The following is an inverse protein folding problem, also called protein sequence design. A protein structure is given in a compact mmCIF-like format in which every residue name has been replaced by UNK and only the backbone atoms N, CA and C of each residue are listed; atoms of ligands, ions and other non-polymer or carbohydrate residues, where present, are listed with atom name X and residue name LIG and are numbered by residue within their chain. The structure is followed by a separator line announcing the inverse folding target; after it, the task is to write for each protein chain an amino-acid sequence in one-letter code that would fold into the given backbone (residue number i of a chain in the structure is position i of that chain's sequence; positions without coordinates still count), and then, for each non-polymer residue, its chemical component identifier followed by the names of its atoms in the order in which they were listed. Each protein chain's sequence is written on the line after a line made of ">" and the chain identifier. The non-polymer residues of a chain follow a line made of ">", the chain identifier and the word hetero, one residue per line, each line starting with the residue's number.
data_IF_797617531134
#
_entry.id   IF_797617531134
#
_cell.length_a   1.000
_cell.length_b   1.000
_cell.length_c   1.000
_cell.angle_alpha   90.00
_cell.angle_beta   90.00
_cell.angle_gamma   90.00
#
_symmetry.space_group_name_H-M   'P 1'
#
loop_
_entity.id
_entity.type
_entity.pdbx_description
1 polymer ?
#
# COMPACT_ATOMS: atom_id res chain seq x y z
N UNK A 1 5.27 -7.03 -1.29
CA UNK A 1 5.18 -6.37 -0.98
C UNK A 1 4.28 -5.25 -2.12
N UNK A 2 3.13 -4.69 -1.83
CA UNK A 2 2.08 -4.04 -3.02
C UNK A 2 1.86 -2.43 -2.10
N UNK A 3 2.19 -1.81 -2.84
CA UNK A 3 1.92 -0.13 -2.93
C UNK A 3 0.68 0.21 -4.14
N UNK A 4 -0.44 0.45 -3.44
CA UNK A 4 -1.81 0.90 -3.90
C UNK A 4 -1.88 2.41 -3.83
N UNK A 5 -1.60 3.11 -5.10
CA UNK A 5 -1.57 4.53 -5.44
C UNK A 5 -2.99 4.95 -6.16
N UNK A 6 -3.88 5.71 -4.33
CA UNK A 6 -5.03 6.06 -4.74
C UNK A 6 -5.32 7.32 -4.53
N UNK A 7 -6.50 7.95 -4.42
CA UNK A 7 -6.85 9.19 -4.08
C UNK A 7 -8.32 9.62 -3.48
N UNK A 8 -8.82 10.34 -3.07
CA UNK A 8 -10.33 10.30 -2.85
C UNK A 8 -11.25 11.27 -4.30
N UNK A 9 -9.92 11.59 -4.98
CA UNK A 9 -11.18 12.05 -6.60
C UNK A 9 -10.09 11.07 -7.31
N UNK A 10 -10.08 9.76 -6.84
CA UNK A 10 -10.23 8.89 -8.62
C UNK A 10 -11.43 8.35 -8.23
N UNK A 11 -12.28 8.31 -9.13
CA UNK A 11 -13.60 7.82 -9.40
C UNK A 11 -13.66 6.25 -9.33
N UNK A 12 -12.39 5.64 -9.77
CA UNK A 12 -12.79 3.83 -9.99
C UNK A 12 -12.33 3.66 -8.70
N UNK A 13 -12.04 4.19 -7.24
CA UNK A 13 -11.42 3.48 -6.30
C UNK A 13 -11.82 2.67 -5.73
N UNK A 14 -13.03 2.35 -6.02
CA UNK A 14 -14.06 0.98 -5.81
C UNK A 14 -13.13 -0.34 -6.44
N UNK A 15 -12.59 -0.19 -7.52
CA UNK A 15 -12.19 -1.68 -8.35
C UNK A 15 -10.80 -1.66 -7.25
N UNK A 16 -10.19 -0.64 -7.23
CA UNK A 16 -8.70 -1.12 -6.00
C UNK A 16 -9.03 -1.54 -4.93
N UNK A 17 -10.24 -0.88 -4.50
CA UNK A 17 -10.48 -1.39 -2.65
C UNK A 17 -11.16 -2.95 -2.82
N UNK A 18 -11.87 -3.16 -3.85
CA UNK A 18 -12.49 -4.67 -4.14
C UNK A 18 -11.46 -5.74 -4.40
N UNK A 19 -10.40 -5.08 -5.26
CA UNK A 19 -8.98 -5.99 -5.95
C UNK A 19 -7.95 -6.34 -4.64
N UNK A 20 -8.11 -5.69 -3.71
CA UNK A 20 -6.87 -5.48 -2.67
C UNK A 20 -7.78 -6.29 -1.36
N UNK A 21 -9.06 -6.19 -1.03
CA UNK A 21 -9.94 -7.39 -0.49
C UNK A 21 -9.54 -8.73 -0.67
N UNK A 22 -10.05 -9.00 -2.39
CA UNK A 22 -9.64 -10.57 -2.67
C UNK A 22 -7.98 -10.71 -2.30
N UNK A 23 -7.06 -9.94 -2.43
CA UNK A 23 -5.52 -9.88 -2.41
C UNK A 23 -5.59 -10.53 -0.61
N UNK A 24 -6.38 -10.03 0.22
CA UNK A 24 -6.14 -10.36 1.51
C UNK A 24 -7.11 -11.15 1.72
N UNK A 25 -8.03 -11.72 1.34
CA UNK A 25 -8.75 -13.04 1.54
C UNK A 25 -8.08 -14.11 0.67
N UNK A 26 -7.42 -14.23 -0.29
CA UNK A 26 -6.64 -15.04 -0.58
C UNK A 26 -5.17 -15.85 -0.17
N UNK A 27 -4.74 -14.38 0.13
CA UNK A 27 -3.07 -14.53 0.31
C UNK A 27 -3.06 -14.13 2.17
N UNK A 28 -4.09 -13.91 2.87
CA UNK A 28 -3.67 -13.73 4.49
C UNK A 28 -2.71 -12.82 4.45
N UNK A 29 -1.89 -13.07 5.30
CA UNK A 29 -0.37 -12.87 6.06
C UNK A 29 0.37 -12.82 5.03
N UNK A 30 0.63 -13.10 4.02
CA UNK A 30 1.63 -13.36 3.14
C UNK A 30 1.46 -12.44 1.94
N UNK A 31 0.83 -11.56 1.87
CA UNK A 31 0.97 -10.11 1.57
C UNK A 31 0.63 -8.99 2.68
N UNK A 32 1.71 -8.23 2.02
CA UNK A 32 1.68 -6.88 2.52
C UNK A 32 1.13 -5.91 1.37
N UNK A 33 0.03 -5.15 1.80
CA UNK A 33 -0.23 -4.08 1.35
C UNK A 33 -0.17 -2.31 1.78
N UNK A 34 0.44 -1.79 1.44
CA UNK A 34 0.29 -0.27 1.61
C UNK A 34 -0.53 0.48 0.96
N UNK A 35 -1.32 1.51 1.15
CA UNK A 35 -2.54 2.67 0.38
C UNK A 35 -1.72 3.88 0.87
N UNK A 36 -1.40 4.77 -0.38
CA UNK A 36 -0.78 5.63 -1.01
C UNK A 36 -1.36 6.65 -1.60
N UNK A 37 -2.13 7.87 -0.69
CA UNK A 37 -2.95 8.62 -1.42
C UNK A 37 -2.31 9.87 -1.98
N UNK A 38 -2.70 10.47 -2.74
CA UNK A 38 -2.05 11.76 -3.87
C UNK A 38 -3.47 12.30 -4.16
N UNK A 39 -2.60 13.85 -3.95
CA UNK A 39 -3.88 14.97 -4.65
C UNK A 39 -3.73 16.37 -3.75
N UNK A 40 -3.78 17.20 -4.59
CA UNK A 40 -3.63 18.44 -3.96
C UNK A 40 -4.90 18.59 -3.16
N UNK A 41 -6.42 17.78 -3.48
CA UNK A 41 -7.55 18.35 -2.56
C UNK A 41 -7.62 16.67 -1.97
N UNK A 42 -6.85 15.60 -1.71
CA UNK A 42 -6.75 14.30 -1.08
C UNK A 42 -6.43 14.94 0.49
N UNK A 43 -7.06 14.19 1.50
CA UNK A 43 -7.17 14.88 2.86
C UNK A 43 -5.73 13.80 3.34
N UNK A 44 -5.44 12.63 2.77
CA UNK A 44 -4.47 12.01 3.16
C UNK A 44 -3.25 11.69 2.88
N UNK A 45 -2.56 12.56 2.14
CA UNK A 45 -1.13 12.24 1.28
C UNK A 45 0.03 12.40 2.04
N UNK A 46 0.66 11.38 2.32
CA UNK A 46 2.05 11.73 2.73
C UNK A 46 3.21 12.48 1.86
N UNK A 47 3.97 13.09 2.53
CA UNK A 47 4.66 14.18 2.14
C UNK A 47 5.39 13.29 1.17
N UNK A 48 6.29 12.54 1.72
CA UNK A 48 7.69 12.06 1.50
C UNK A 48 6.92 10.92 0.03
N UNK A 49 6.07 10.07 0.23
CA UNK A 49 5.33 9.15 -0.38
C UNK A 49 4.42 10.37 -1.51
N UNK A 50 4.29 11.48 -1.36
CA UNK A 50 3.67 12.15 -2.57
C UNK A 50 4.67 12.77 -3.19
N UNK A 51 6.13 12.92 -3.09
CA UNK A 51 7.07 13.12 -3.49
C UNK A 51 7.77 11.94 -4.43
N UNK A 52 7.54 10.69 -4.38
CA UNK A 52 8.16 9.90 -4.60
C UNK A 52 7.02 9.48 -5.90
N UNK A 53 5.28 9.56 -5.22
CA UNK A 53 4.74 9.28 -6.36
C UNK A 53 4.95 9.72 -7.64
N UNK A 54 5.42 11.52 -7.71
CA UNK A 54 5.99 12.35 -8.66
C UNK A 54 7.06 11.97 -9.33
N UNK A 55 7.70 11.82 -8.77
CA UNK A 55 9.15 11.31 -8.84
C UNK A 55 8.74 10.04 -10.09
N UNK A 56 8.31 8.95 -9.97
CA UNK A 56 8.19 7.99 -10.68
C UNK A 56 7.19 8.30 -11.98
N UNK A 57 6.88 9.58 -11.43
CA UNK A 57 5.79 10.25 -12.78
C UNK A 57 4.11 9.49 -12.98
N UNK A 58 3.71 9.03 -11.87
CA UNK A 58 2.45 8.49 -12.07
C UNK A 58 1.53 9.34 -11.99
N UNK A 59 0.54 9.23 -12.91
CA UNK A 59 -0.83 10.19 -13.70
C UNK A 59 -2.48 9.33 -13.39
N UNK A 60 -2.20 8.49 -13.04
CA UNK A 60 -3.61 7.91 -13.05
C UNK A 60 -4.15 6.80 -11.89
N UNK A 61 -5.08 6.75 -11.20
CA UNK A 61 -5.37 6.44 -9.95
C UNK A 61 -6.42 5.51 -9.94
N UNK A 62 -7.33 4.62 -9.47
CA UNK A 62 -6.66 3.37 -8.90
C UNK A 62 -5.45 2.85 -9.80
N UNK A 63 -4.16 2.79 -9.02
CA UNK A 63 -3.26 2.02 -9.67
C UNK A 63 -2.14 1.17 -8.63
N UNK A 64 -1.52 0.15 -8.79
CA UNK A 64 -0.65 -0.58 -8.01
C UNK A 64 0.80 -0.73 -8.51
N UNK A 65 1.41 -0.62 -7.59
CA UNK A 65 2.97 -1.26 -8.23
C UNK A 65 2.92 -2.71 -7.22
N UNK A 66 3.73 -3.68 -7.57
CA UNK A 66 4.22 -5.52 -6.75
C UNK A 66 5.62 -4.65 -6.61
N UNK A 67 6.26 -5.57 -5.73
CA UNK A 67 7.65 -5.47 -5.35
C UNK A 67 8.13 -4.08 -5.90
N UNK A 68 8.00 -2.53 -6.52
CA UNK A 68 8.62 -2.05 -7.55
C UNK A 68 8.98 -2.21 -8.53
N UNK A 69 8.83 -3.55 -8.97
CA UNK A 69 9.12 -4.31 -10.58
C UNK A 69 8.32 -4.36 -10.95
N UNK A 70 6.86 -4.87 -10.86
CA UNK A 70 5.89 -4.71 -11.55
C UNK A 70 4.62 -3.50 -11.62
N UNK A 71 4.80 -2.55 -12.08
CA UNK A 71 4.61 -1.06 -12.39
C UNK A 71 3.14 -0.78 -12.87
N UNK A 72 2.38 0.28 -12.71
CA UNK A 72 1.26 0.72 -13.02
C UNK A 72 0.56 -0.50 -13.84
N UNK A 73 -0.04 -1.22 -12.83
CA UNK A 73 -0.89 -2.68 -12.48
C UNK A 73 -2.53 -1.48 -12.40
N UNK A 74 -3.44 -1.57 -13.31
CA UNK A 74 -4.54 -0.91 -12.86
C UNK A 74 -5.69 -1.87 -12.61
N UNK A 75 -6.51 -1.61 -11.49
CA UNK A 75 -7.53 -2.82 -11.27
C UNK A 75 -8.28 -3.07 -12.21
N UNK A 76 -8.84 -4.29 -12.52
CA UNK A 76 -9.97 -4.50 -12.75
C UNK A 76 -10.72 -5.65 -12.32
N UNK A 77 -12.12 -5.92 -12.73
CA UNK A 77 -12.91 -7.41 -12.38
C UNK A 77 -13.45 -7.24 -13.48
N UNK A 78 -13.55 -8.33 -14.10
CA UNK A 78 -14.40 -9.04 -15.46
C UNK A 78 -14.19 -10.53 -15.42
N UNK A 79 -14.92 -11.36 -16.44
CA UNK A 79 -14.44 -12.43 -16.88
C UNK A 79 -14.03 -12.18 -18.65
N UNK A 80 -12.71 -13.08 -18.78
CA UNK A 80 -12.16 -13.12 -19.76
C UNK A 80 -13.06 -13.78 -20.73
N UNK A 81 -13.25 -15.25 -20.37
CA UNK A 81 -14.42 -16.29 -20.80
C UNK A 81 -15.41 -16.19 -20.73
N UNK A 82 -16.19 -16.15 -20.16
CA UNK A 82 -17.45 -16.20 -18.93
C UNK A 82 -17.52 -16.92 -17.92
N UNK A 83 -16.37 -17.76 -17.34
CA UNK A 83 -16.86 -18.63 -16.75
C UNK A 83 -16.07 -18.06 -14.88
N UNK A 84 -15.33 -17.39 -15.16
CA UNK A 84 -15.05 -16.44 -13.87
C UNK A 84 -14.23 -15.41 -13.78
N UNK A 85 -14.62 -14.65 -12.56
CA UNK A 85 -14.30 -13.32 -11.99
C UNK A 85 -12.93 -13.00 -11.90
N UNK A 86 -12.23 -12.56 -12.31
CA UNK A 86 -10.71 -12.22 -12.53
C UNK A 86 -10.62 -11.13 -12.00
N UNK A 87 -9.64 -11.16 -10.51
CA UNK A 87 -9.52 -9.67 -9.64
C UNK A 87 -7.99 -9.90 -10.33
N UNK A 88 -7.40 -8.48 -11.35
CA UNK A 88 -6.27 -8.17 -11.80
C UNK A 88 -5.05 -8.32 -10.99
N UNK A 89 -5.23 -7.22 -9.65
CA UNK A 89 -4.00 -7.45 -8.87
C UNK A 89 -3.97 -9.17 -8.20
N UNK A 90 -4.76 -9.87 -7.81
CA UNK A 90 -4.66 -11.25 -7.19
C UNK A 90 -3.99 -12.06 -8.64
N UNK A 91 -3.86 -11.83 -10.27
CA UNK A 91 -3.33 -12.36 -11.38
C UNK A 91 -2.38 -11.47 -11.44
N UNK A 92 -1.56 -10.62 -11.24
CA UNK A 92 -0.69 -9.69 -11.60
C UNK A 92 0.40 -10.36 -9.85
N UNK A 93 -0.38 -10.53 -8.53
CA UNK A 93 1.08 -11.18 -7.48
C UNK A 93 0.88 -12.26 -7.99
N UNK A 94 0.26 -13.03 -8.17
CA UNK A 94 0.57 -14.49 -8.88
C UNK A 94 1.65 -14.50 -9.76
N UNK A 95 1.97 -13.85 -10.80
CA UNK A 95 3.08 -13.64 -12.02
C UNK A 95 4.34 -13.25 -10.46
N UNK A 96 4.43 -12.27 -10.13
CA UNK A 96 5.18 -11.92 -8.92
C UNK A 96 5.65 -12.73 -8.38
N UNK A 97 4.61 -13.41 -7.19
CA UNK A 97 5.47 -14.37 -6.60
C UNK A 97 5.77 -15.86 -7.29
N UNK A 98 6.43 -15.82 -8.22
CA UNK A 98 6.72 -16.62 -8.98
C UNK A 98 8.41 -16.36 -9.07
N UNK A 99 8.79 -15.09 -8.84
CA UNK A 99 9.90 -14.55 -8.55
C UNK A 99 10.66 -15.10 -6.99
N UNK A 100 11.85 -15.39 -7.85
CA UNK A 100 12.92 -15.73 -6.21
C UNK A 100 13.21 -14.67 -5.45
N UNK A 101 12.68 -14.94 -4.16
CA UNK A 101 13.15 -13.51 -3.37
C UNK A 101 14.42 -13.69 -3.08
N UNK A 102 14.90 -12.40 -2.93
CA UNK A 102 17.07 -12.54 -2.93
C UNK A 102 17.42 -12.06 -1.37
N UNK A 103 15.86 -11.86 -0.66
CA UNK A 103 16.08 -11.50 1.18
C UNK A 103 14.51 -11.78 1.67
N UNK A 104 14.98 -12.21 3.00
CA UNK A 104 13.86 -12.28 4.07
C UNK A 104 13.88 -10.76 4.86
N UNK A 105 12.68 -10.27 4.91
CA UNK A 105 12.82 -9.12 5.94
C UNK A 105 11.87 -8.92 7.01
N UNK A 106 12.39 -9.52 8.63
CA UNK A 106 11.75 -9.15 9.67
C UNK A 106 11.50 -8.22 10.11
N UNK A 107 10.06 -7.19 10.31
CA UNK A 107 10.04 -6.10 11.05
C UNK A 107 9.23 -6.48 12.22
N UNK A 108 10.00 -4.77 13.49
CA UNK A 108 9.14 -4.96 14.37
C UNK A 108 8.83 -3.61 14.81
N UNK A 109 7.83 -3.20 15.26
CA UNK A 109 7.80 -1.73 15.18
C UNK A 109 7.21 -1.57 16.96
N UNK A 110 7.57 -0.56 17.62
CA UNK A 110 7.12 0.00 18.91
C UNK A 110 6.88 0.77 19.16
N UNK A 111 5.77 1.33 19.31
CA UNK A 111 5.36 3.06 19.98
C UNK A 111 6.15 2.89 21.38
N UNK A 112 6.20 4.60 21.45
CA UNK A 112 7.14 4.64 23.11
C UNK A 112 6.18 4.96 24.06
N UNK A 113 6.28 4.91 25.04
CA UNK A 113 5.40 5.33 26.10
C UNK A 113 4.45 6.43 26.51
N UNK A 114 4.82 7.40 25.92
CA UNK A 114 4.42 8.72 25.85
C UNK A 114 3.73 9.09 24.59
N UNK A 115 3.77 7.90 23.45
CA UNK A 115 3.29 7.75 22.08
C UNK A 115 3.36 8.75 21.54
N UNK A 116 4.83 9.27 21.42
CA UNK A 116 4.80 10.32 20.33
C UNK A 116 6.27 10.02 19.60
N UNK A 117 6.81 8.51 19.98
CA UNK A 117 7.69 7.73 19.06
C UNK A 117 7.45 6.32 18.70
N UNK A 118 7.70 5.77 17.19
CA UNK A 118 7.99 4.82 16.84
C UNK A 118 9.27 4.47 16.47
N UNK A 119 10.02 3.13 16.91
CA UNK A 119 10.70 2.58 17.04
C UNK A 119 10.77 1.34 15.79
N UNK A 120 11.30 1.59 14.90
CA UNK A 120 11.16 0.30 13.47
C UNK A 120 12.49 -0.15 13.72
N UNK A 121 12.79 -1.36 13.85
CA UNK A 121 14.12 -2.63 13.64
C UNK A 121 13.53 -3.36 12.55
N UNK A 122 14.39 -3.39 11.03
CA UNK A 122 14.59 -4.32 10.92
C UNK A 122 15.70 -5.17 10.15
N UNK A 123 15.34 -6.44 10.10
CA UNK A 123 16.47 -7.87 10.02
C UNK A 123 16.19 -8.12 8.77
N UNK A 124 17.32 -8.01 8.09
CA UNK A 124 17.59 -8.29 6.69
C UNK A 124 18.63 -9.88 6.65
N UNK A 125 18.16 -10.66 5.88
CA UNK A 125 18.84 -11.58 5.77
C UNK A 125 18.86 -11.97 4.31
N UNK A 126 20.07 -12.09 3.71
CA UNK A 126 20.28 -12.01 2.26
C UNK A 126 20.05 -13.80 1.65
N UNK A 127 19.74 -14.07 0.49
CA UNK A 127 19.77 -15.63 -0.09
C UNK A 127 21.55 -15.81 -1.16
N UNK A 128 21.93 -15.15 -0.89
CA UNK A 128 23.43 -14.68 -1.64
C UNK A 128 24.65 -14.28 -0.59
N UNK A 129 25.97 -14.39 -1.31
CA UNK A 129 26.46 -13.79 -0.87
C UNK A 129 27.43 -12.76 -2.23
N UNK A 130 27.49 -11.55 -1.67
CA UNK A 130 28.16 -10.33 -2.77
C UNK A 130 28.79 -9.33 -2.14
N UNK A 131 29.54 -8.59 -2.74
CA UNK A 131 30.07 -6.99 -2.82
C UNK A 131 29.58 -6.01 -3.85
N UNK A 132 29.73 -4.75 -3.65
CA UNK A 132 29.23 -3.81 -4.35
C UNK A 132 27.93 -3.84 -4.61
N UNK A 133 27.09 -3.80 -3.42
CA UNK A 133 25.83 -4.31 -3.60
C UNK A 133 25.32 -3.02 -3.41
N UNK A 134 24.12 -2.47 -4.35
CA UNK A 134 23.22 -1.06 -3.55
C UNK A 134 22.03 -1.03 -2.97
N UNK A 135 21.56 -2.27 -2.37
CA UNK A 135 20.38 -2.35 -1.37
C UNK A 135 20.20 -1.20 -0.16
N UNK A 136 18.97 -0.65 0.03
CA UNK A 136 18.78 -0.52 0.73
C UNK A 136 17.30 -0.17 1.10
N UNK A 137 16.92 0.06 2.25
CA UNK A 137 15.50 -0.17 2.79
C UNK A 137 15.34 0.93 3.06
N UNK A 138 13.72 1.14 2.89
CA UNK A 138 12.93 2.10 3.29
C UNK A 138 11.81 1.77 3.67
N UNK A 139 11.36 2.79 4.66
CA UNK A 139 10.18 2.22 6.23
C UNK A 139 9.17 3.19 5.84
N UNK A 140 7.76 2.65 6.25
CA UNK A 140 6.41 3.23 6.03
C UNK A 140 5.54 3.02 7.56
N UNK A 141 5.07 3.51 7.45
CA UNK A 141 3.77 3.64 8.98
C UNK A 141 2.36 3.66 8.12
N UNK A 142 1.50 2.84 8.29
CA UNK A 142 0.27 3.06 8.16
C UNK A 142 -0.51 3.16 9.10
N UNK A 143 -1.67 3.26 8.94
CA UNK A 143 -2.86 3.51 9.97
C UNK A 143 -4.02 2.76 9.02
N UNK A 144 -4.77 1.66 10.08
CA UNK A 144 -6.14 1.67 9.65
C UNK A 144 -7.44 2.42 10.57
N UNK A 145 -8.63 2.13 9.65
CA UNK A 145 -9.90 3.05 10.47
C UNK A 145 -9.83 4.37 10.16
N UNK A 146 -8.69 5.36 9.16
CA UNK A 146 -9.04 6.36 8.96
C UNK A 146 -9.96 6.75 8.31
N UNK A 147 -10.96 8.07 9.24
CA UNK A 147 -12.59 8.21 8.54
C UNK A 147 -12.27 9.84 8.84
N UNK A 148 -13.08 10.35 8.37
CA UNK A 148 -13.36 11.86 8.97
C UNK A 148 -15.16 12.17 7.94
N UNK A 149 -16.13 12.81 8.52
CA UNK A 149 -17.32 12.96 7.61
C UNK A 149 -17.35 13.88 6.60
N UNK A 150 -15.93 14.88 6.46
CA UNK A 150 -15.87 15.22 5.50
C UNK A 150 -15.41 15.19 4.26
N UNK A 151 -14.36 13.71 4.48
CA UNK A 151 -13.98 13.65 3.38
C UNK A 151 -15.44 12.95 2.21
N UNK A 152 -14.95 13.00 1.22
CA UNK A 152 -15.87 13.06 0.11
C UNK A 152 -14.99 12.68 -0.78
N UNK A 153 -15.16 11.02 -0.72
CA UNK A 153 -15.09 10.31 -2.57
C UNK A 153 -15.73 10.37 -3.50
N UNK A 154 -14.89 10.59 -4.62
CA UNK A 154 -15.35 10.41 -5.99
C UNK A 154 -16.05 9.03 -6.64
N UNK A 155 -16.82 8.42 -6.61
CA UNK A 155 -17.09 7.37 -7.28
C UNK A 155 -18.07 7.21 -8.49
N UNK A 156 -17.65 6.37 -9.48
CA UNK A 156 -17.87 6.28 -11.03
C UNK A 156 -18.77 5.23 -10.71
N UNK A 157 -18.69 4.18 -10.10
CA UNK A 157 -19.82 3.01 -9.50
C UNK A 157 -20.96 2.76 -9.78
N UNK A 158 -21.72 4.65 -9.24
CA UNK A 158 -23.10 4.17 -9.20
C UNK A 158 -24.05 4.35 -11.01
N UNK A 159 -22.72 4.65 -11.98
CA UNK A 159 -23.35 4.54 -13.41
C UNK A 159 -23.29 3.13 -13.66
N UNK A 160 -22.93 2.31 -12.48
CA UNK A 160 -22.90 0.42 -13.15
C UNK A 160 -24.50 0.14 -12.37
N UNK A 161 -25.31 0.88 -11.83
CA UNK A 161 -26.66 0.69 -11.38
C UNK A 161 -27.30 -0.07 -12.80
N UNK A 162 -28.08 -1.85 -11.94
CA UNK A 162 -28.87 -1.93 -13.11
C UNK A 162 -27.91 -2.67 -14.12
N UNK A 163 -27.05 -3.26 -13.95
CA UNK A 163 -25.74 -3.95 -14.79
C UNK A 163 -25.59 -5.48 -13.84
N UNK A 164 -25.97 -5.61 -12.84
CA UNK A 164 -25.66 -6.71 -12.27
C UNK A 164 -24.84 -6.71 -11.77
N UNK A 165 -23.45 -6.37 -11.82
CA UNK A 165 -22.05 -6.07 -11.14
C UNK A 165 -22.20 -6.78 -9.61
N UNK A 166 -23.24 -6.33 -8.66
CA UNK A 166 -23.20 -6.73 -7.52
C UNK A 166 -23.64 -7.83 -7.37
N UNK A 167 -24.04 -8.41 -8.19
CA UNK A 167 -24.43 -9.95 -8.28
C UNK A 167 -23.56 -10.88 -8.42
N UNK A 168 -22.53 -10.48 -9.27
CA UNK A 168 -21.47 -10.79 -9.45
C UNK A 168 -19.83 -11.08 -8.11
N UNK A 169 -20.32 -9.48 -8.06
CA UNK A 169 -19.42 -9.38 -6.87
C UNK A 169 -19.62 -7.93 -5.70
N UNK A 170 -20.64 -8.97 -4.44
CA UNK A 170 -21.39 -8.54 -3.70
C UNK A 170 -20.19 -6.90 -2.98
N UNK A 171 -19.19 -6.99 -3.18
CA UNK A 171 -18.26 -5.59 -2.46
C UNK A 171 -17.97 -4.85 -3.16
N UNK A 172 -19.42 -4.51 -4.60
CA UNK A 172 -19.31 -3.36 -5.24
C UNK A 172 -20.76 -2.70 -4.62
N UNK A 173 -21.30 -3.63 -3.90
CA UNK A 173 -23.10 -2.54 -3.79
C UNK A 173 -23.04 -1.62 -3.06
N UNK A 174 -22.64 -1.17 -2.03
CA UNK A 174 -22.02 -0.41 -1.47
C UNK A 174 -21.36 0.92 -2.77
N UNK A 175 -20.65 0.93 -3.48
CA UNK A 175 -20.74 2.14 -3.89
C UNK A 175 -21.40 1.60 -5.30
N UNK A 176 -22.46 1.38 -6.17
CA UNK A 176 -22.98 1.10 -6.81
C UNK A 176 -24.55 1.58 -6.30
N UNK A 177 -24.74 1.57 -5.12
CA UNK A 177 -25.86 2.31 -4.58
C UNK A 177 -25.85 3.35 -4.45
N UNK A 178 -25.05 4.21 -3.88
CA UNK A 178 -24.15 5.13 -3.37
C UNK A 178 -24.32 6.45 -4.72
N UNK A 179 -24.18 7.51 -4.37
CA UNK A 179 -24.04 8.80 -5.26
C UNK A 179 -22.58 9.15 -5.78
N UNK A 180 -22.21 9.70 -6.75
CA UNK A 180 -21.46 10.37 -7.75
C UNK A 180 -20.41 10.77 -6.74
N UNK A 181 -20.74 10.73 -5.23
CA UNK A 181 -19.69 11.49 -3.92
C UNK A 181 -20.36 10.66 -2.90
N UNK A 182 -19.59 10.12 -2.25
CA UNK A 182 -19.67 9.29 -0.98
C UNK A 182 -18.96 9.89 0.06
N UNK A 183 -19.23 10.00 1.35
CA UNK A 183 -18.64 9.92 2.79
C UNK A 183 -19.00 8.70 3.66
N UNK A 184 -17.91 9.04 4.90
CA UNK A 184 -18.67 8.01 5.58
C UNK A 184 -17.80 6.30 5.57
N UNK A 185 -16.94 6.63 4.32
CA UNK A 185 -15.58 5.33 4.18
C UNK A 185 -14.88 5.38 5.21
N UNK A 186 -14.40 3.93 5.69
CA UNK A 186 -12.98 3.90 6.57
C UNK A 186 -12.09 3.66 5.49
N UNK A 187 -10.82 3.95 5.54
CA UNK A 187 -9.62 3.46 5.08
C UNK A 187 -9.03 3.07 5.80
N UNK A 188 -8.14 1.94 5.15
CA UNK A 188 -7.57 1.03 5.71
C UNK A 188 -5.91 1.03 4.90
N UNK A 189 -4.88 0.64 6.00
CA UNK A 189 -3.45 0.60 5.26
C UNK A 189 -3.05 2.08 4.97
N UNK A 190 -3.51 3.08 5.07
CA UNK A 190 -2.91 4.53 4.68
C UNK A 190 -1.76 4.59 5.54
N UNK A 191 -0.76 4.85 4.40
CA UNK A 191 0.41 5.27 4.60
C UNK A 191 0.16 6.88 5.11
N UNK A 192 0.67 7.13 6.57
CA UNK A 192 1.14 8.54 7.15
C UNK A 192 2.21 9.01 7.30
N UNK A 193 3.31 8.11 7.14
CA UNK A 193 4.51 8.38 7.15
C UNK A 193 5.34 7.22 6.56
N UNK A 194 6.77 8.15 5.93
CA UNK A 194 7.69 7.19 5.37
C UNK A 194 9.22 7.42 5.86
N UNK A 195 9.85 6.94 5.28
CA UNK A 195 11.53 7.43 5.57
C UNK A 195 12.15 6.86 4.40
N UNK A 196 12.88 6.95 3.46
CA UNK A 196 13.56 7.13 2.37
C UNK A 196 12.72 6.37 1.20
N UNK A 197 11.53 7.08 1.14
CA UNK A 197 10.57 6.25 0.17
C UNK A 197 11.41 6.48 -1.22
N UNK A 198 11.92 6.99 -1.85
CA UNK A 198 12.61 7.46 -3.18
C UNK A 198 14.08 7.03 -3.44
N UNK A 199 14.77 6.93 -2.51
CA UNK A 199 16.06 6.05 -2.83
C UNK A 199 16.67 5.14 -2.00
N UNK A 200 15.46 4.74 -0.62
CA UNK A 200 16.48 4.21 0.47
C UNK A 200 17.03 5.08 1.42
N UNK A 201 17.52 4.62 2.31
CA UNK A 201 17.89 5.09 3.60
C UNK A 201 19.47 4.62 3.55
N UNK A 202 20.33 5.35 3.08
CA UNK A 202 22.19 5.34 2.70
C UNK A 202 22.60 4.43 4.06
N UNK A 203 23.30 3.42 3.52
CA UNK A 203 24.03 2.73 4.53
C UNK A 203 22.96 1.63 5.71
N UNK A 204 21.47 1.85 5.03
CA UNK A 204 20.58 1.00 6.17
C UNK A 204 21.09 -0.70 5.70
N UNK A 205 21.66 -0.81 4.38
CA UNK A 205 22.38 -2.40 4.07
C UNK A 205 23.54 -2.00 3.79
N UNK A 206 24.47 -2.97 4.25
CA UNK A 206 26.01 -3.53 4.12
C UNK A 206 26.13 -3.39 2.54
N UNK A 207 26.98 -2.69 1.67
CA UNK A 207 27.48 -3.30 0.47
C UNK A 207 27.77 -4.84 0.36
N UNK A 208 28.94 -4.90 1.35
CA UNK A 208 29.21 -6.66 1.87
C UNK A 208 27.95 -7.08 1.97
N UNK A 209 28.02 -8.19 1.34
CA UNK A 209 26.51 -9.30 1.84
C UNK A 209 27.34 -10.32 1.83
N UNK A 210 26.95 -10.99 3.31
CA UNK A 210 27.02 -12.89 3.59
C UNK A 210 25.68 -13.18 3.48
N UNK A 211 25.45 -14.30 3.04
CA UNK A 211 24.27 -15.22 2.77
C UNK A 211 23.76 -15.89 4.68
N UNK A 212 25.06 -16.08 5.40
CA UNK A 212 24.47 -16.47 6.71
C UNK A 212 24.35 -15.32 7.69
N UNK A 213 24.21 -13.99 7.10
CA UNK A 213 24.81 -12.80 8.50
C UNK A 213 23.51 -11.81 8.41
N UNK A 214 22.82 -12.06 9.50
CA UNK A 214 21.34 -10.75 9.35
C UNK A 214 21.81 -9.69 9.81
N UNK A 215 21.65 -8.61 8.78
CA UNK A 215 21.81 -7.24 9.18
C UNK A 215 20.84 -6.60 9.43
N UNK A 216 21.18 -5.82 10.27
CA UNK A 216 20.06 -4.65 11.15
C UNK A 216 20.00 -3.57 11.08
N UNK A 217 18.82 -2.68 11.21
CA UNK A 217 18.47 -1.56 10.51
C UNK A 217 17.53 -0.72 11.79
N UNK A 218 18.05 0.37 12.07
CA UNK A 218 16.73 0.75 13.36
C UNK A 218 16.22 2.26 12.72
N UNK A 219 15.66 2.28 12.87
CA UNK A 219 14.89 4.14 12.40
C UNK A 219 13.96 4.48 13.38
N UNK A 220 13.43 5.78 13.59
CA UNK A 220 12.45 5.99 14.87
C UNK A 220 11.73 7.26 13.64
N UNK A 221 10.21 7.29 13.96
CA UNK A 221 9.29 7.99 13.36
C UNK A 221 8.78 9.01 14.74
N UNK A 222 9.16 10.17 14.46
CA UNK A 222 8.82 11.37 15.65
C UNK A 222 6.76 11.16 14.98
N UNK A 223 6.49 11.23 15.71
CA UNK A 223 4.51 11.24 14.94
C UNK A 223 4.38 12.70 14.74
N UNK A 224 4.78 13.47 16.21
CA UNK A 224 4.38 14.95 15.54
C UNK A 224 4.41 15.54 14.48
N UNK A 225 5.45 14.80 13.52
CA UNK A 225 5.96 15.27 11.88
C UNK A 225 4.87 14.94 11.33
N UNK A 226 4.01 13.88 11.71
CA UNK A 226 2.65 13.68 10.86
C UNK A 226 1.54 14.23 11.09
N UNK A 227 1.16 15.12 10.89
CA UNK A 227 -0.39 15.35 11.50
C UNK A 227 -1.58 14.56 11.29
N UNK A 228 -1.71 13.81 9.74
CA UNK A 228 -2.59 13.23 8.85
C UNK A 228 -2.82 11.85 10.01
N UNK A 229 -2.05 11.43 11.16
CA UNK A 229 -2.41 10.36 11.70
C UNK A 229 -3.67 11.16 13.10
N UNK A 230 -4.49 10.03 12.73
CA UNK A 230 -5.42 9.88 13.60
C UNK A 230 -5.63 9.02 15.08
N UNK A 231 -5.30 7.73 14.39
CA UNK A 231 -4.98 6.75 16.70
C UNK A 231 -3.60 6.19 15.93
N UNK A 232 -2.68 6.79 16.82
CA UNK A 232 -1.48 6.09 17.11
C UNK A 232 -1.55 4.64 17.58
N UNK A 233 -2.36 4.17 17.86
CA UNK A 233 -2.66 2.86 18.21
C UNK A 233 -2.56 1.92 17.20
N UNK A 234 -3.08 2.55 16.03
CA UNK A 234 -3.65 1.40 14.78
C UNK A 234 -2.93 1.85 13.71
N UNK A 235 -1.25 2.22 14.03
CA UNK A 235 0.07 2.20 13.43
C UNK A 235 0.54 0.71 13.13
N UNK A 236 0.93 0.69 11.82
CA UNK A 236 1.41 -0.78 11.45
C UNK A 236 2.69 0.18 10.69
N UNK A 237 4.40 -0.98 10.90
CA UNK A 237 5.14 -0.41 10.46
C UNK A 237 5.76 -1.55 9.47
N UNK A 238 6.11 -1.18 8.64
CA UNK A 238 6.68 -1.68 7.16
C UNK A 238 7.78 -1.53 6.68
N UNK A 239 8.91 -2.44 5.80
CA UNK A 239 10.47 -1.93 5.72
C UNK A 239 10.50 -3.03 4.17
#
# INVERSE_FOLDING_TARGET
>A
FIEDYTSTQASGYAFGYVNKIKLKEIYGDNVVIVTAHYGKDDPMPAKEYSEYIKEIGMRYFPNTDIDRTYRELYPYIGSYDGEYLIYSYVDDFDKAKEQMSVATVDVSGKLSEDNNTVDVEAKVKFEFSGEKNNYALFYVLTEDGMQDDSWVQENDMYEFDGYGLEEEEPLFEPFIKASEKMTGLVYDDVIVASQGAITGIEGSISPTINIDEIQTNKISFNLSDYPIIQDKKKLNAYA
#
